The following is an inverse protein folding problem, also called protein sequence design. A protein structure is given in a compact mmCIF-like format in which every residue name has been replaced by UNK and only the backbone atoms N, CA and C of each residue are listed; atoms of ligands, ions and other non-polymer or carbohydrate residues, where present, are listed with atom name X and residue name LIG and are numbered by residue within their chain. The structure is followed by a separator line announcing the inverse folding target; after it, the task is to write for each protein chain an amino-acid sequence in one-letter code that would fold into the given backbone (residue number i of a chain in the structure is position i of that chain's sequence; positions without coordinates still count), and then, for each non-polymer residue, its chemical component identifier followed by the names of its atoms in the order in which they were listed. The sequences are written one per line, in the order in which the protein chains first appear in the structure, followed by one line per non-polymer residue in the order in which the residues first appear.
data_IF_028811123594
#
_entry.id   IF_028811123594
#
_cell.length_a   1.000
_cell.length_b   1.000
_cell.length_c   1.000
_cell.angle_alpha   90.00
_cell.angle_beta   90.00
_cell.angle_gamma   90.00
#
_symmetry.space_group_name_H-M   'P 1'
#
loop_
_entity.id
_entity.type
_entity.pdbx_description
1 polymer ?
#
# COMPACT_ATOMS: atom_id res chain seq x y z
N UNK A 1 58.35 -5.72 -3.81
CA UNK A 1 56.98 -6.66 -4.28
C UNK A 1 56.48 -6.31 -3.16
N UNK A 2 54.73 -5.63 -3.00
CA UNK A 2 54.30 -4.65 -1.91
C UNK A 2 53.45 -5.48 -1.44
N UNK A 3 53.73 -6.58 -1.07
CA UNK A 3 52.91 -7.32 -0.38
C UNK A 3 52.06 -6.27 0.49
N UNK A 4 51.55 -5.56 1.01
CA UNK A 4 50.78 -5.05 1.42
C UNK A 4 49.75 -4.05 0.69
N UNK A 5 49.90 -4.19 -0.39
CA UNK A 5 48.61 -3.60 -1.13
C UNK A 5 47.31 -5.16 -1.49
N UNK A 6 48.01 -6.40 -0.95
CA UNK A 6 46.74 -7.62 -1.02
C UNK A 6 46.10 -7.25 0.58
N UNK A 7 46.57 -6.67 1.41
CA UNK A 7 45.91 -6.81 2.71
C UNK A 7 44.94 -5.51 2.21
N UNK A 8 45.71 -4.19 2.14
CA UNK A 8 44.69 -3.06 1.93
C UNK A 8 43.32 -3.24 1.21
N UNK A 9 43.61 -4.11 -0.08
CA UNK A 9 42.57 -4.62 -1.08
C UNK A 9 41.50 -5.56 -0.33
N UNK A 10 42.01 -6.30 0.80
CA UNK A 10 40.97 -7.70 1.78
C UNK A 10 40.23 -6.47 2.49
N UNK A 11 40.73 -5.35 3.01
CA UNK A 11 40.29 -4.46 4.18
C UNK A 11 38.86 -3.50 3.49
N UNK A 12 39.14 -3.60 2.13
CA UNK A 12 38.53 -2.18 1.67
C UNK A 12 37.16 -3.15 0.76
N UNK A 13 37.68 -4.24 0.51
CA UNK A 13 36.29 -5.20 0.24
C UNK A 13 35.35 -6.09 1.31
N UNK A 14 36.24 -5.58 2.51
CA UNK A 14 35.29 -6.01 3.53
C UNK A 14 35.00 -5.31 4.45
N UNK A 15 35.33 -3.48 4.49
CA UNK A 15 34.71 -2.33 4.47
C UNK A 15 33.47 -2.22 3.99
N UNK A 16 33.56 -2.27 2.71
CA UNK A 16 32.38 -1.99 1.40
C UNK A 16 31.47 -3.45 1.68
N UNK A 17 31.65 -4.53 2.04
CA UNK A 17 30.57 -5.20 2.22
C UNK A 17 29.50 -4.89 3.90
N UNK A 18 30.29 -4.62 4.59
CA UNK A 18 30.27 -4.26 5.72
C UNK A 18 29.29 -3.10 5.70
N UNK A 19 29.43 -2.05 5.05
CA UNK A 19 28.76 -0.93 4.74
C UNK A 19 27.71 -1.52 4.08
N UNK A 20 27.35 -1.47 3.24
CA UNK A 20 26.69 -2.20 2.68
C UNK A 20 25.65 -3.20 3.54
N UNK A 21 25.87 -4.27 4.26
CA UNK A 21 24.87 -4.76 5.24
C UNK A 21 24.24 -3.88 5.93
N UNK A 22 25.10 -3.14 7.08
CA UNK A 22 24.67 -1.71 7.38
C UNK A 22 23.84 -1.30 6.69
N UNK A 23 23.72 -0.68 5.72
CA UNK A 23 22.45 -0.07 4.74
C UNK A 23 21.75 -0.97 4.82
N UNK A 24 21.71 -2.24 4.48
CA UNK A 24 20.65 -2.98 3.81
C UNK A 24 19.98 -3.52 5.22
N UNK A 25 20.90 -3.49 6.37
CA UNK A 25 20.10 -3.95 7.81
C UNK A 25 19.80 -2.14 8.14
N UNK A 26 19.75 -1.29 8.33
CA UNK A 26 18.91 -0.38 8.46
C UNK A 26 17.72 -0.03 7.67
N UNK A 27 17.83 -0.31 6.39
CA UNK A 27 16.84 -0.22 5.61
C UNK A 27 15.45 -1.11 6.23
N UNK A 28 15.58 -2.77 6.50
CA UNK A 28 15.51 -3.86 6.59
C UNK A 28 14.48 -3.48 8.15
N UNK A 29 15.15 -3.13 8.78
CA UNK A 29 14.97 -2.60 10.54
C UNK A 29 13.96 -1.62 10.06
N UNK A 30 13.98 -0.33 9.26
CA UNK A 30 13.01 0.76 9.29
C UNK A 30 11.87 0.16 8.92
N UNK A 31 11.49 -0.38 7.64
CA UNK A 31 11.02 -0.91 6.94
C UNK A 31 9.55 -2.16 8.15
N UNK A 32 10.79 -2.79 8.76
CA UNK A 32 9.97 -3.72 9.88
C UNK A 32 9.30 -3.19 11.25
N UNK A 33 10.10 -2.33 11.52
CA UNK A 33 9.91 -1.43 12.59
C UNK A 33 8.29 -0.38 12.53
N UNK A 34 8.20 -0.31 11.32
CA UNK A 34 6.97 0.67 10.41
C UNK A 34 6.03 -0.51 10.37
N UNK A 35 6.02 -1.63 9.75
CA UNK A 35 5.09 -2.54 10.15
C UNK A 35 4.67 -3.52 11.17
N UNK A 36 5.53 -3.61 12.26
CA UNK A 36 5.25 -3.67 13.82
C UNK A 36 4.76 -2.35 14.41
N UNK A 37 5.12 -0.92 14.25
CA UNK A 37 4.37 0.14 14.59
C UNK A 37 2.88 0.07 13.98
N UNK A 38 2.68 -0.24 12.99
CA UNK A 38 1.39 -0.46 12.31
C UNK A 38 0.54 -1.62 13.03
N UNK A 39 1.51 -2.43 13.16
CA UNK A 39 0.60 -4.16 13.81
C UNK A 39 0.29 -3.65 15.35
N UNK A 40 0.75 -2.90 16.11
CA UNK A 40 0.70 -2.42 17.53
C UNK A 40 -0.24 -1.62 17.23
N UNK A 41 -0.54 -0.38 16.10
CA UNK A 41 -1.70 -0.06 16.62
C UNK A 41 -2.68 -0.44 16.02
N UNK A 42 -2.87 -1.78 15.31
CA UNK A 42 -3.96 -2.54 15.27
C UNK A 42 -4.58 -3.45 16.16
N UNK A 43 -3.21 -4.00 17.28
CA UNK A 43 -2.97 -4.52 18.21
C UNK A 43 -3.66 -4.09 19.57
N UNK A 44 -3.71 -2.45 19.68
CA UNK A 44 -4.34 -1.61 20.46
C UNK A 44 -5.87 -1.75 20.22
N UNK A 45 -6.42 -1.46 19.12
CA UNK A 45 -7.31 -1.52 18.78
C UNK A 45 -7.85 -2.82 19.02
N UNK A 46 -7.32 -4.00 18.69
CA UNK A 46 -8.37 -5.10 19.25
C UNK A 46 -7.84 -5.44 20.36
N UNK A 47 -7.26 -4.89 21.45
CA UNK A 47 -7.39 -4.86 22.86
C UNK A 47 -8.48 -4.05 22.85
N UNK A 48 -8.77 -3.05 22.34
CA UNK A 48 -9.92 -2.21 22.35
C UNK A 48 -11.77 -2.58 22.43
N UNK A 49 -11.30 -4.35 21.36
CA UNK A 49 -12.70 -4.82 21.37
C UNK A 49 -12.66 -6.29 22.46
N UNK A 50 -11.86 -6.31 23.54
CA UNK A 50 -11.66 -7.06 24.17
C UNK A 50 -12.23 -6.12 25.87
N UNK A 51 -13.47 -5.95 25.94
CA UNK A 51 -14.28 -7.11 26.61
C UNK A 51 -15.55 -6.40 26.30
N UNK A 52 -16.58 -7.30 25.72
CA UNK A 52 -17.91 -7.74 26.08
C UNK A 52 -18.36 -6.46 24.60
N UNK A 53 -20.02 -7.55 24.14
CA UNK A 53 -20.83 -7.40 23.62
C UNK A 53 -21.03 -7.18 22.18
N UNK A 54 -21.52 -8.27 21.56
CA UNK A 54 -22.73 -8.72 20.34
C UNK A 54 -22.81 -7.14 19.76
N UNK A 55 -22.29 -6.18 19.37
CA UNK A 55 -22.67 -5.35 18.30
C UNK A 55 -22.46 -5.67 17.29
N UNK A 56 -23.63 -6.21 16.60
CA UNK A 56 -23.79 -6.19 15.32
C UNK A 56 -23.91 -4.87 14.85
N UNK A 57 -22.79 -4.05 14.26
CA UNK A 57 -23.70 -2.99 13.38
C UNK A 57 -23.60 -3.51 12.02
N UNK A 58 -24.09 -2.57 11.25
CA UNK A 58 -24.44 -3.26 10.14
C UNK A 58 -23.06 -3.18 9.33
N UNK A 59 -22.85 -4.52 8.71
CA UNK A 59 -21.71 -4.78 7.40
C UNK A 59 -21.77 -3.52 6.36
N UNK A 60 -20.65 -2.56 6.79
CA UNK A 60 -20.34 -1.66 5.26
C UNK A 60 -20.27 -2.74 4.22
N UNK A 61 -21.12 -3.06 3.28
CA UNK A 61 -20.80 -3.64 2.18
C UNK A 61 -19.96 -3.15 1.63
N UNK A 62 -18.95 -4.13 1.23
CA UNK A 62 -17.38 -3.79 0.45
C UNK A 62 -15.82 -4.08 1.52
N UNK A 63 -16.16 -4.22 2.87
CA UNK A 63 -15.11 -4.34 3.42
C UNK A 63 -14.82 -5.64 3.92
N UNK A 64 -14.17 -6.58 3.13
CA UNK A 64 -14.09 -7.82 3.82
C UNK A 64 -13.31 -8.18 4.48
N UNK A 65 -13.66 -8.99 5.22
CA UNK A 65 -12.86 -9.26 7.00
C UNK A 65 -11.09 -9.57 6.85
N UNK A 66 -10.36 -8.84 7.80
CA UNK A 66 -9.49 -9.38 7.47
C UNK A 66 -8.31 -11.05 7.97
N UNK A 67 -8.03 -11.60 6.39
CA UNK A 67 -7.66 -13.07 6.48
C UNK A 67 -9.20 -13.64 6.02
N UNK A 68 -10.20 -12.89 5.11
CA UNK A 68 -11.04 -13.33 3.61
C UNK A 68 -9.98 -13.77 2.68
N UNK A 69 -9.04 -13.03 2.34
CA UNK A 69 -8.43 -13.61 0.89
C UNK A 69 -8.18 -15.04 1.23
N UNK A 70 -7.66 -15.60 2.46
CA UNK A 70 -6.67 -16.81 2.80
C UNK A 70 -8.66 -17.92 2.37
N UNK A 71 -9.40 -17.43 2.49
CA UNK A 71 -10.44 -18.74 2.97
C UNK A 71 -11.47 -18.31 1.57
N UNK A 72 -11.61 -17.30 1.06
CA UNK A 72 -12.95 -16.51 -0.02
C UNK A 72 -12.71 -17.83 -1.20
N UNK A 73 -13.84 -18.38 -1.27
CA UNK A 73 -14.48 -18.70 -2.60
C UNK A 73 -13.81 -17.94 -3.53
N UNK A 74 -12.76 -18.82 -4.57
CA UNK A 74 -12.31 -18.34 -5.65
C UNK A 74 -13.51 -17.40 -6.52
N UNK A 75 -14.74 -17.46 -7.01
CA UNK A 75 -15.80 -17.42 -7.56
C UNK A 75 -15.92 -15.65 -7.03
N UNK A 76 -15.88 -15.71 -6.04
CA UNK A 76 -16.19 -14.34 -4.74
C UNK A 76 -14.95 -13.37 -5.28
N UNK A 77 -13.60 -13.86 -5.02
CA UNK A 77 -12.70 -13.18 -5.03
C UNK A 77 -12.51 -12.70 -7.12
N UNK A 78 -13.20 -12.95 -7.85
CA UNK A 78 -12.64 -12.96 -9.34
C UNK A 78 -13.79 -11.80 -9.56
N UNK A 79 -15.02 -12.00 -8.87
CA UNK A 79 -15.82 -11.06 -8.91
C UNK A 79 -15.51 -9.30 -8.34
N UNK A 80 -14.73 -9.61 -7.34
CA UNK A 80 -14.40 -8.63 -6.10
C UNK A 80 -13.02 -7.61 -7.31
N UNK A 81 -11.87 -8.68 -7.84
CA UNK A 81 -11.19 -8.29 -8.68
C UNK A 81 -11.39 -7.69 -9.37
N UNK A 82 -12.65 -7.97 -10.28
CA UNK A 82 -13.35 -7.47 -11.81
C UNK A 82 -13.97 -6.05 -11.30
N UNK A 83 -14.46 -5.94 -9.88
CA UNK A 83 -15.13 -4.45 -9.70
C UNK A 83 -14.23 -3.64 -8.97
N UNK A 84 -12.60 -4.27 -8.50
CA UNK A 84 -11.62 -3.46 -8.45
C UNK A 84 -11.40 -2.82 -9.51
N UNK A 85 -11.16 -3.44 -10.66
CA UNK A 85 -10.67 -2.94 -11.73
C UNK A 85 -11.10 -1.98 -12.25
N UNK A 86 -12.54 -2.15 -12.24
CA UNK A 86 -13.62 -1.29 -13.46
C UNK A 86 -13.53 0.49 -12.59
N UNK A 87 -13.68 0.13 -11.06
CA UNK A 87 -13.22 0.87 -10.10
C UNK A 87 -12.21 2.04 -10.42
N UNK A 88 -10.97 1.07 -10.60
CA UNK A 88 -9.26 2.35 -10.31
C UNK A 88 -9.92 2.89 -12.26
N UNK A 89 -10.84 2.05 -13.39
CA UNK A 89 -10.37 2.97 -14.56
C UNK A 89 -11.70 4.33 -14.62
N UNK A 90 -12.43 3.50 -13.95
CA UNK A 90 -13.62 5.01 -13.62
C UNK A 90 -13.02 5.95 -12.94
N UNK A 91 -12.47 5.55 -11.14
CA UNK A 91 -11.43 6.92 -11.05
C UNK A 91 -10.61 7.84 -11.66
N UNK A 92 -9.77 6.84 -12.88
CA UNK A 92 -8.94 7.84 -13.96
C UNK A 92 -9.48 8.71 -14.93
N UNK A 93 -10.75 7.71 -14.81
CA UNK A 93 -11.93 9.05 -15.68
C UNK A 93 -12.54 10.14 -15.18
N UNK A 94 -12.47 10.01 -14.29
CA UNK A 94 -13.27 11.32 -13.33
C UNK A 94 -12.04 11.84 -12.83
N UNK A 95 -11.23 11.63 -13.00
CA UNK A 95 -9.71 12.62 -12.08
C UNK A 95 -9.26 13.25 -13.60
N UNK A 96 -9.21 12.55 -15.01
CA UNK A 96 -9.35 13.32 -16.11
C UNK A 96 -10.27 14.65 -16.52
N UNK A 97 -11.82 14.15 -16.53
CA UNK A 97 -13.09 14.80 -16.26
C UNK A 97 -12.80 15.89 -15.36
N UNK A 98 -12.65 15.70 -14.09
CA UNK A 98 -12.70 17.31 -13.30
C UNK A 98 -10.82 17.77 -13.61
N UNK A 99 -9.96 17.39 -13.95
CA UNK A 99 -8.78 18.63 -14.38
C UNK A 99 -9.06 19.03 -15.83
N UNK A 100 -10.19 18.42 -17.00
CA UNK A 100 -10.67 19.61 -18.26
C UNK A 100 -11.74 20.35 -17.21
N UNK A 101 -12.80 20.04 -16.25
CA UNK A 101 -13.72 21.01 -15.51
C UNK A 101 -12.97 22.23 -15.42
N UNK A 102 -12.15 22.06 -14.36
CA UNK A 102 -11.02 23.01 -13.35
C UNK A 102 -10.79 23.89 -14.47
N UNK A 103 -10.10 23.32 -15.93
CA UNK A 103 -9.36 23.89 -17.06
C UNK A 103 -10.74 24.91 -17.82
N UNK A 104 -12.12 24.98 -17.41
CA UNK A 104 -13.19 25.57 -18.43
C UNK A 104 -12.93 24.90 -19.47
N UNK A 105 -12.69 23.72 -19.93
CA UNK A 105 -13.07 22.94 -21.09
C UNK A 105 -13.91 22.05 -21.23
N UNK A 106 -15.34 22.54 -21.93
CA UNK A 106 -16.49 21.72 -21.87
C UNK A 106 -16.19 20.78 -22.28
N UNK A 107 -17.09 19.90 -22.20
CA UNK A 107 -16.65 18.54 -22.71
C UNK A 107 -17.72 17.38 -22.96
N UNK A 108 -18.86 18.19 -22.97
CA UNK A 108 -20.13 17.99 -23.47
C UNK A 108 -20.45 19.03 -24.49
N UNK A 109 -21.79 18.36 -25.42
CA UNK A 109 -22.19 19.63 -26.19
C UNK A 109 -22.96 20.74 -25.50
N UNK A 110 -23.87 19.58 -24.06
CA UNK A 110 -25.18 20.48 -23.25
C UNK A 110 -24.23 21.62 -22.04
N UNK A 111 -23.21 21.15 -22.37
CA UNK A 111 -22.50 22.40 -21.30
C UNK A 111 -21.85 23.52 -22.05
N UNK A 112 -22.41 23.83 -23.22
CA UNK A 112 -21.94 24.91 -24.31
C UNK A 112 -23.59 25.68 -23.65
N UNK A 113 -24.06 27.02 -23.38
CA UNK A 113 -25.33 27.48 -22.53
C UNK A 113 -25.22 28.38 -24.38
N UNK A 114 -26.34 27.07 -25.18
CA UNK A 114 -26.87 28.04 -26.22
C UNK A 114 -28.41 28.25 -26.04
N UNK A 115 -27.81 29.81 -25.65
CA UNK A 115 -28.83 30.99 -24.91
C UNK A 115 -29.03 31.53 -26.09
#
# INVERSE_FOLDING_TARGET
MPWWSWILLWVALVALSLLFYVLLGIRLFRQFMATVKDLGAAGEKLGHLAPLQEHAEPEKPGQAPPGSAVFASPTVMRHDYEASTSARREERRRRRVQRKTDRGQPQALGDLDFT
#
